data_IF_506919951758
#
_entry.id   IF_506919951758
#
_cell.length_a   1.000
_cell.length_b   1.000
_cell.length_c   1.000
_cell.angle_alpha   90.00
_cell.angle_beta   90.00
_cell.angle_gamma   90.00
#
_symmetry.space_group_name_H-M   'P 1'
#
loop_
_entity.id
_entity.type
_entity.pdbx_description
1 polymer ?
#
# COMPACT_ATOMS: atom_id res chain seq x y z
N UNK A 1 -10.85 40.83 32.82
CA UNK A 1 -9.29 41.13 32.57
C UNK A 1 -8.96 40.65 33.92
N UNK A 2 -7.98 39.32 33.53
CA UNK A 2 -7.25 38.58 32.39
C UNK A 2 -7.26 37.53 32.83
N UNK A 3 -6.91 36.69 31.36
CA UNK A 3 -6.62 35.35 31.52
C UNK A 3 -5.44 34.47 32.31
N UNK A 4 -5.57 33.10 32.54
CA UNK A 4 -4.66 32.29 32.79
C UNK A 4 -3.73 31.65 31.51
N UNK A 5 -2.88 32.30 30.73
CA UNK A 5 -1.64 31.33 30.41
C UNK A 5 -2.15 30.30 29.70
N UNK A 6 -1.62 30.58 28.45
CA UNK A 6 -1.47 29.44 27.28
C UNK A 6 -0.24 28.07 27.73
N UNK A 7 -1.05 26.61 28.16
CA UNK A 7 -0.33 25.55 28.41
C UNK A 7 0.69 24.96 27.68
N UNK A 8 1.73 25.59 27.36
CA UNK A 8 2.86 24.86 26.10
C UNK A 8 2.80 23.21 26.53
N UNK A 9 3.08 22.87 25.24
CA UNK A 9 3.10 21.12 24.99
C UNK A 9 4.03 20.74 23.99
N UNK A 10 5.04 21.60 24.03
CA UNK A 10 6.05 21.07 23.08
C UNK A 10 6.95 20.37 24.07
N UNK A 11 7.36 19.39 23.59
CA UNK A 11 8.73 18.79 23.60
C UNK A 11 9.17 17.44 22.58
N UNK A 12 9.99 18.17 21.92
CA UNK A 12 9.85 18.03 20.57
C UNK A 12 11.33 16.83 20.68
N UNK A 13 11.16 15.97 19.95
CA UNK A 13 12.26 14.84 19.37
C UNK A 13 12.66 15.08 17.83
N UNK A 14 13.08 15.56 17.11
CA UNK A 14 13.59 15.15 16.09
C UNK A 14 13.38 13.83 15.04
N UNK A 15 12.08 13.46 14.99
CA UNK A 15 11.96 12.70 13.78
C UNK A 15 12.61 12.82 12.80
N UNK A 16 13.90 12.64 12.19
CA UNK A 16 14.54 12.59 10.87
C UNK A 16 13.77 11.91 10.44
N UNK A 17 12.97 12.06 8.89
CA UNK A 17 12.58 11.77 8.19
C UNK A 17 13.72 10.47 7.76
N UNK A 18 13.69 9.24 8.73
CA UNK A 18 14.67 8.05 8.37
C UNK A 18 14.19 7.42 6.94
N UNK A 19 14.88 7.95 5.76
CA UNK A 19 14.76 6.97 4.54
C UNK A 19 15.12 5.74 4.62
N UNK A 20 13.94 5.06 5.16
CA UNK A 20 14.37 3.73 5.67
C UNK A 20 14.76 2.79 4.45
N UNK A 21 15.65 1.59 3.99
CA UNK A 21 15.65 0.99 2.98
C UNK A 21 14.27 0.23 2.82
N UNK A 22 13.60 0.16 1.57
CA UNK A 22 12.23 -0.69 1.12
C UNK A 22 12.71 -1.91 1.14
N UNK A 23 13.77 -2.59 1.29
CA UNK A 23 14.43 -3.65 1.21
C UNK A 23 14.11 -4.11 2.40
N UNK A 24 13.56 -5.52 2.08
CA UNK A 24 13.76 -6.04 3.69
C UNK A 24 15.40 -6.89 3.97
N UNK A 25 15.83 -6.15 4.82
CA UNK A 25 17.12 -6.53 5.13
C UNK A 25 17.31 -7.94 5.60
N UNK A 26 18.43 -8.18 5.26
CA UNK A 26 18.75 -9.92 5.61
C UNK A 26 17.81 -10.62 4.81
N UNK A 27 16.83 -10.75 3.95
CA UNK A 27 16.74 -11.33 3.14
C UNK A 27 17.34 -12.21 1.64
N UNK A 28 17.23 -13.52 1.96
CA UNK A 28 17.36 -14.24 0.73
C UNK A 28 16.48 -14.34 -0.46
N UNK A 29 16.39 -13.54 -1.74
CA UNK A 29 16.03 -13.10 -2.74
C UNK A 29 16.66 -14.36 -3.81
N UNK A 30 16.44 -15.11 -3.32
CA UNK A 30 17.04 -17.14 -4.34
C UNK A 30 16.38 -17.56 -4.47
N UNK A 31 15.34 -17.77 -2.90
CA UNK A 31 14.54 -18.67 -2.00
C UNK A 31 13.50 -18.83 -3.15
N UNK A 32 13.19 -20.59 -3.03
CA UNK A 32 12.03 -20.53 -3.72
C UNK A 32 10.97 -20.26 -3.43
N UNK A 33 9.49 -19.98 -3.66
CA UNK A 33 8.67 -19.64 -3.36
C UNK A 33 8.22 -18.49 -4.28
N UNK A 34 7.08 -17.91 -3.57
CA UNK A 34 6.40 -16.66 -4.38
C UNK A 34 6.58 -15.35 -4.01
N UNK A 35 6.70 -14.21 -5.16
CA UNK A 35 7.07 -12.62 -4.84
C UNK A 35 6.15 -12.05 -5.81
N UNK A 36 5.23 -11.18 -5.17
CA UNK A 36 4.75 -10.09 -5.32
C UNK A 36 6.14 -8.92 -6.03
N UNK A 37 5.94 -8.54 -7.09
CA UNK A 37 6.86 -7.20 -7.27
C UNK A 37 6.08 -6.31 -7.69
N UNK A 38 6.20 -5.00 -7.92
CA UNK A 38 6.00 -3.73 -8.27
C UNK A 38 7.11 -2.90 -8.85
N UNK A 39 6.87 -2.50 -10.04
CA UNK A 39 7.89 -2.08 -11.08
C UNK A 39 7.44 -0.70 -10.98
N UNK A 40 7.95 0.50 -10.30
CA UNK A 40 7.65 1.92 -10.91
C UNK A 40 8.04 2.79 -11.89
N UNK A 41 7.89 3.30 -12.85
CA UNK A 41 7.91 4.81 -13.50
C UNK A 41 8.97 5.50 -12.54
N UNK A 42 9.70 6.15 -12.84
CA UNK A 42 10.62 7.53 -12.70
C UNK A 42 9.30 8.45 -12.40
N UNK A 43 9.22 8.72 -11.16
CA UNK A 43 8.62 9.75 -10.16
C UNK A 43 7.23 9.75 -10.63
N UNK A 44 6.66 8.08 -10.64
CA UNK A 44 4.90 7.83 -11.38
C UNK A 44 4.69 8.49 -12.70
N UNK A 45 5.57 8.83 -13.42
CA UNK A 45 4.90 8.71 -14.91
C UNK A 45 4.33 8.04 -15.59
N UNK A 46 3.24 8.65 -16.43
CA UNK A 46 1.88 7.45 -16.96
C UNK A 46 3.11 7.02 -18.44
N UNK A 47 4.13 6.53 -18.33
CA UNK A 47 4.42 5.93 -19.95
C UNK A 47 3.75 4.74 -20.54
N UNK A 48 2.73 4.45 -19.90
CA UNK A 48 2.85 3.15 -20.41
C UNK A 48 1.17 3.03 -20.97
N UNK A 49 0.19 4.15 -20.95
CA UNK A 49 -0.90 4.70 -21.23
C UNK A 49 -2.02 4.92 -20.07
N UNK A 50 -3.09 4.65 -20.27
CA UNK A 50 -4.26 5.19 -19.04
C UNK A 50 -5.43 4.55 -18.91
N UNK A 51 -5.89 4.42 -17.92
CA UNK A 51 -6.71 3.58 -17.41
C UNK A 51 -8.00 4.53 -17.57
N UNK A 52 -9.37 3.86 -18.52
CA UNK A 52 -10.37 4.13 -18.86
C UNK A 52 -11.41 3.26 -18.60
N UNK A 53 -12.17 3.72 -18.05
CA UNK A 53 -13.98 2.93 -17.52
C UNK A 53 -13.03 1.21 -16.79
N UNK A 54 -12.36 1.60 -15.77
CA UNK A 54 -11.74 0.42 -15.01
C UNK A 54 -11.07 -0.61 -16.01
N UNK A 55 -10.50 -0.50 -17.05
CA UNK A 55 -9.86 -1.18 -18.19
C UNK A 55 -8.40 -0.40 -18.19
N UNK A 56 -7.18 -0.94 -18.69
CA UNK A 56 -6.04 -0.54 -19.03
C UNK A 56 -6.08 -0.47 -20.33
N UNK A 57 -6.29 1.23 -20.91
CA UNK A 57 -5.58 1.09 -22.13
C UNK A 57 -3.74 1.32 -22.30
N UNK A 58 -3.43 -0.09 -22.59
CA UNK A 58 -1.68 0.12 -23.43
C UNK A 58 -1.33 1.08 -24.44
N UNK A 59 -0.77 1.86 -24.44
CA UNK A 59 -0.12 2.22 -25.61
C UNK A 59 1.58 1.28 -26.18
N UNK A 60 1.91 1.80 -26.81
CA UNK A 60 3.09 1.07 -27.53
C UNK A 60 4.45 0.47 -26.48
N UNK A 61 4.32 1.10 -25.68
CA UNK A 61 4.93 1.07 -24.33
C UNK A 61 4.46 0.41 -23.50
N UNK A 62 3.98 0.37 -23.21
CA UNK A 62 2.85 -0.53 -22.32
C UNK A 62 2.48 -1.67 -22.76
N UNK A 63 2.98 -2.20 -24.11
CA UNK A 63 2.52 -3.45 -24.80
C UNK A 63 4.09 -4.20 -24.63
N UNK A 64 4.83 -3.40 -24.93
CA UNK A 64 6.48 -3.79 -24.37
C UNK A 64 6.54 -4.21 -23.70
N UNK A 65 6.59 -3.64 -22.50
CA UNK A 65 6.56 -3.59 -21.12
C UNK A 65 5.82 -5.19 -20.43
N UNK A 66 4.65 -5.15 -21.47
CA UNK A 66 3.87 -6.63 -21.05
C UNK A 66 4.68 -7.66 -21.86
N UNK A 67 5.08 -7.48 -22.79
CA UNK A 67 5.89 -8.55 -23.50
C UNK A 67 7.03 -8.90 -22.97
N UNK A 68 8.19 -8.22 -22.86
CA UNK A 68 9.01 -8.52 -21.53
C UNK A 68 8.98 -9.08 -20.69
N UNK A 69 7.65 -8.92 -20.02
CA UNK A 69 7.36 -9.35 -18.81
C UNK A 69 7.01 -11.22 -19.31
N UNK A 70 6.46 -11.19 -19.96
CA UNK A 70 6.17 -12.98 -20.21
C UNK A 70 7.43 -13.98 -21.03
N UNK A 71 8.35 -12.89 -21.39
CA UNK A 71 9.65 -13.63 -21.98
C UNK A 71 10.63 -13.72 -20.44
N UNK A 72 10.47 -13.02 -19.21
CA UNK A 72 11.26 -13.67 -18.05
C UNK A 72 11.59 -15.21 -17.89
N UNK A 73 10.67 -15.90 -18.09
CA UNK A 73 11.11 -17.51 -18.32
C UNK A 73 11.61 -18.13 -18.91
N UNK A 74 11.69 -17.28 -20.22
CA UNK A 74 13.16 -17.69 -21.53
C UNK A 74 14.33 -17.51 -21.16
N UNK A 75 14.52 -16.57 -20.10
CA UNK A 75 15.67 -15.92 -20.00
C UNK A 75 16.07 -16.58 -18.68
N UNK A 76 15.11 -16.93 -17.89
CA UNK A 76 14.71 -17.39 -16.46
C UNK A 76 14.34 -18.69 -15.76
N UNK A 77 15.24 -19.97 -16.39
CA UNK A 77 14.41 -20.48 -16.61
C UNK A 77 13.26 -21.51 -15.06
N UNK A 78 13.72 -21.16 -14.00
CA UNK A 78 13.97 -21.12 -12.34
C UNK A 78 12.41 -20.10 -12.19
N UNK A 79 12.17 -19.35 -12.67
CA UNK A 79 11.24 -17.78 -12.77
C UNK A 79 9.60 -18.06 -13.92
N UNK A 80 8.78 -18.56 -13.03
CA UNK A 80 7.36 -18.67 -13.71
C UNK A 80 6.56 -17.41 -13.27
N UNK A 81 6.26 -16.65 -13.98
CA UNK A 81 5.31 -15.81 -14.07
C UNK A 81 3.98 -16.12 -14.21
N UNK A 82 3.22 -15.78 -13.18
CA UNK A 82 2.03 -15.74 -12.58
C UNK A 82 0.98 -14.56 -13.15
N UNK A 83 0.51 -14.04 -12.37
CA UNK A 83 -0.80 -12.99 -12.83
C UNK A 83 0.65 -11.69 -13.00
N UNK A 84 0.04 -10.84 -13.88
CA UNK A 84 0.74 -9.47 -13.70
C UNK A 84 -0.39 -8.69 -14.39
N UNK A 85 0.12 -7.14 -14.20
CA UNK A 85 -0.91 -6.06 -14.87
C UNK A 85 0.58 -4.94 -15.19
N UNK A 86 0.03 -4.50 -16.62
CA UNK A 86 0.81 -2.88 -16.57
C UNK A 86 -0.11 -1.98 -16.39
N UNK A 87 -0.08 -0.85 -15.62
CA UNK A 87 -0.50 0.36 -15.48
C UNK A 87 0.05 1.45 -15.61
N UNK A 88 -0.46 2.12 -15.68
CA UNK A 88 -0.05 3.91 -16.35
C UNK A 88 1.09 4.02 -16.26
N UNK A 89 1.64 4.00 -14.77
CA UNK A 89 3.13 4.41 -14.44
C UNK A 89 4.08 3.73 -13.15
N UNK A 90 3.39 2.26 -13.32
CA UNK A 90 3.95 1.01 -13.20
C UNK A 90 4.01 -0.06 -13.52
N UNK A 91 4.48 -1.36 -12.86
CA UNK A 91 4.06 -2.76 -13.69
C UNK A 91 3.85 -3.62 -12.49
N UNK A 92 2.67 -3.91 -12.16
CA UNK A 92 2.35 -5.49 -10.93
C UNK A 92 2.62 -6.82 -11.37
N UNK A 93 3.24 -7.76 -10.86
CA UNK A 93 3.46 -9.29 -11.10
C UNK A 93 3.51 -10.04 -10.07
N UNK A 94 2.79 -11.36 -9.81
CA UNK A 94 3.61 -12.53 -9.36
C UNK A 94 4.41 -12.97 -9.60
N UNK A 95 5.30 -13.47 -9.34
CA UNK A 95 6.49 -14.24 -9.89
C UNK A 95 6.61 -15.57 -8.66
N UNK A 96 7.30 -16.55 -9.08
CA UNK A 96 7.59 -17.73 -8.83
C UNK A 96 8.75 -18.27 -8.84
N UNK A 97 9.64 -18.35 -7.94
CA UNK A 97 11.04 -19.29 -7.81
C UNK A 97 11.20 -20.42 -7.93
N UNK A 98 11.79 -21.27 -8.52
CA UNK A 98 11.53 -22.79 -8.25
C UNK A 98 12.72 -23.47 -7.42
N UNK A 99 12.62 -24.47 -7.26
CA UNK A 99 13.76 -25.05 -6.79
C UNK A 99 14.84 -25.11 -7.34
N UNK A 100 16.36 -25.31 -6.81
CA UNK A 100 17.50 -25.32 -7.65
C UNK A 100 17.43 -27.25 -7.79
N UNK A 101 17.52 -27.46 -9.08
CA UNK A 101 17.86 -28.46 -9.24
C UNK A 101 19.03 -29.41 -8.67
N UNK A 102 18.63 -30.14 -8.05
CA UNK A 102 19.64 -31.63 -7.41
C UNK A 102 21.01 -31.36 -7.48
N UNK A 103 21.53 -30.76 -8.47
CA UNK A 103 22.40 -31.06 -8.77
C UNK A 103 23.40 -30.01 -8.65
N UNK A 104 22.78 -28.57 -8.38
CA UNK A 104 23.28 -27.57 -8.24
C UNK A 104 23.34 -26.32 -6.83
N UNK A 105 23.27 -28.04 -6.25
CA UNK A 105 23.26 -27.85 -5.02
C UNK A 105 24.89 -27.18 -4.19
N UNK A 106 24.58 -25.92 -4.73
CA UNK A 106 26.48 -25.72 -4.12
C UNK A 106 25.89 -24.40 -2.83
N UNK A 107 26.53 -23.84 -2.24
CA UNK A 107 26.50 -23.14 -0.87
C UNK A 107 25.16 -21.99 -1.30
N UNK A 108 23.88 -22.16 -0.45
CA UNK A 108 23.25 -20.80 -0.35
C UNK A 108 23.93 -19.01 -0.84
N UNK A 109 23.73 -19.00 -2.19
CA UNK A 109 24.24 -17.16 -2.01
C UNK A 109 23.61 -16.61 -1.51
N UNK A 110 23.96 -15.08 -0.99
CA UNK A 110 22.88 -14.41 -0.52
C UNK A 110 23.54 -12.89 -1.29
N UNK A 111 22.27 -12.61 -1.57
CA UNK A 111 22.72 -11.06 -2.78
C UNK A 111 23.08 -9.79 -1.76
N UNK A 112 24.68 -9.43 -1.92
CA UNK A 112 25.06 -8.34 -1.61
C UNK A 112 25.30 -7.02 -2.25
N UNK A 113 25.55 -5.90 -2.17
CA UNK A 113 25.50 -4.81 -2.86
C UNK A 113 26.67 -5.39 -3.87
N UNK A 114 26.74 -4.74 -4.94
CA UNK A 114 27.91 -5.35 -6.15
C UNK A 114 28.21 -6.86 -6.33
N UNK A 115 27.33 -7.36 -5.80
CA UNK A 115 27.56 -9.17 -6.21
C UNK A 115 25.89 -10.14 -6.43
N UNK A 116 25.62 -9.29 -7.92
CA UNK A 116 24.44 -10.15 -7.87
C UNK A 116 24.66 -11.37 -8.18
N UNK A 117 23.17 -11.79 -7.42
CA UNK A 117 23.22 -13.70 -7.76
C UNK A 117 22.32 -13.68 -8.84
N UNK A 118 22.82 -14.60 -10.07
CA UNK A 118 22.28 -15.49 -11.06
C UNK A 118 20.84 -15.95 -10.46
N UNK A 119 19.84 -15.79 -11.30
CA UNK A 119 18.35 -16.10 -11.12
C UNK A 119 17.48 -15.76 -9.95
N UNK A 120 18.38 -14.49 -9.02
CA UNK A 120 17.24 -13.78 -7.80
C UNK A 120 16.64 -12.83 -8.21
N UNK A 121 15.36 -12.79 -7.38
CA UNK A 121 14.37 -11.50 -7.67
C UNK A 121 14.96 -10.20 -8.86
N UNK A 122 16.10 -9.71 -7.55
CA UNK A 122 16.15 -8.68 -7.86
C UNK A 122 17.13 -8.53 -9.40
N UNK A 123 17.82 -9.94 -9.86
CA UNK A 123 18.72 -9.86 -11.10
C UNK A 123 17.48 -9.51 -12.54
N UNK A 124 16.68 -10.93 -11.77
CA UNK A 124 15.83 -10.95 -12.61
C UNK A 124 15.11 -9.48 -12.87
N UNK A 125 14.23 -8.78 -11.99
CA UNK A 125 13.95 -7.08 -12.12
C UNK A 125 15.16 -6.24 -12.92
N UNK A 126 16.00 -6.19 -12.71
CA UNK A 126 17.11 -5.89 -13.28
C UNK A 126 17.50 -6.08 -15.23
N UNK A 127 17.02 -7.40 -15.14
CA UNK A 127 16.93 -7.83 -16.40
C UNK A 127 16.11 -7.50 -17.28
N UNK A 128 14.61 -7.65 -16.39
CA UNK A 128 12.74 -6.94 -16.96
C UNK A 128 13.49 -5.53 -17.21
N UNK A 129 13.74 -4.65 -16.09
CA UNK A 129 13.78 -3.42 -16.83
C UNK A 129 14.89 -2.45 -18.05
N UNK A 130 15.91 -3.29 -18.06
CA UNK A 130 16.79 -3.50 -19.23
C UNK A 130 16.46 -3.45 -20.37
N UNK A 131 15.66 -4.99 -20.40
CA UNK A 131 14.76 -5.59 -21.69
C UNK A 131 14.04 -3.86 -22.09
N UNK A 132 12.88 -3.73 -21.18
CA UNK A 132 12.29 -2.79 -21.33
C UNK A 132 13.04 -0.91 -21.90
N UNK A 133 14.13 -1.07 -21.39
CA UNK A 133 14.82 0.44 -21.42
C UNK A 133 15.17 0.18 -22.79
N UNK A 134 15.90 -0.63 -23.47
CA UNK A 134 16.44 -1.31 -24.59
C UNK A 134 15.38 -1.23 -25.72
N UNK A 135 14.53 -1.53 -25.51
CA UNK A 135 12.75 -1.67 -26.35
C UNK A 135 12.56 -0.64 -26.31
N UNK A 136 12.44 0.58 -25.34
CA UNK A 136 11.82 1.92 -25.92
C UNK A 136 12.92 2.98 -26.16
N UNK A 137 14.17 2.61 -25.75
CA UNK A 137 15.26 3.37 -26.30
C UNK A 137 15.62 4.83 -25.43
N UNK A 138 15.08 4.24 -24.28
CA UNK A 138 14.55 5.35 -22.75
C UNK A 138 14.90 4.97 -21.64
N UNK A 139 15.28 5.72 -20.19
CA UNK A 139 15.13 5.15 -19.32
C UNK A 139 14.39 5.37 -18.57
N UNK A 140 12.99 4.81 -18.12
CA UNK A 140 11.63 4.95 -17.85
C UNK A 140 11.42 4.48 -15.95
N UNK A 141 12.50 3.54 -15.67
CA UNK A 141 12.33 3.20 -14.32
C UNK A 141 12.84 3.91 -13.53
N UNK A 142 12.51 3.69 -12.04
CA UNK A 142 13.09 4.23 -11.12
C UNK A 142 14.10 3.39 -10.33
N UNK A 143 15.03 3.91 -9.67
CA UNK A 143 16.21 2.90 -9.58
C UNK A 143 15.98 1.28 -8.86
N UNK A 144 14.76 2.10 -7.66
CA UNK A 144 14.39 0.20 -7.03
C UNK A 144 13.08 -0.35 -7.37
N UNK A 145 12.70 -1.52 -6.64
CA UNK A 145 11.72 -1.96 -6.92
C UNK A 145 10.91 -2.39 -5.78
N UNK A 146 9.85 -3.23 -5.48
CA UNK A 146 9.37 -3.44 -4.39
C UNK A 146 9.47 -4.84 -4.41
N UNK A 147 9.20 -5.63 -3.43
CA UNK A 147 9.27 -6.85 -3.19
C UNK A 147 8.55 -7.46 -1.80
N UNK A 148 7.45 -8.22 -1.88
CA UNK A 148 6.50 -9.10 -1.06
C UNK A 148 6.51 -10.53 -0.90
N UNK A 149 7.03 -11.73 0.05
CA UNK A 149 6.88 -13.22 -0.34
C UNK A 149 5.58 -13.68 0.15
N UNK A 150 5.04 -14.21 -0.48
CA UNK A 150 3.74 -14.76 -0.71
C UNK A 150 3.61 -15.52 0.35
N UNK A 151 3.48 -15.91 1.23
CA UNK A 151 4.04 -17.07 2.14
C UNK A 151 2.78 -18.12 1.95
N UNK A 152 1.74 -17.95 2.17
CA UNK A 152 0.17 -18.94 1.98
C UNK A 152 -0.58 -18.87 0.72
N UNK A 153 -1.50 -19.51 0.47
CA UNK A 153 -2.36 -19.60 -0.70
C UNK A 153 -3.25 -18.48 -0.72
N UNK A 154 -3.69 -18.03 0.39
CA UNK A 154 -4.62 -17.08 1.03
C UNK A 154 -4.07 -15.57 0.55
N UNK A 155 -2.89 -15.32 0.92
CA UNK A 155 -2.41 -14.09 0.48
C UNK A 155 -1.59 -14.02 -1.08
N UNK A 156 -1.50 -15.47 -1.69
CA UNK A 156 -1.24 -15.56 -3.03
C UNK A 156 -2.39 -15.00 -3.93
N UNK A 157 -3.91 -15.64 -3.29
CA UNK A 157 -5.10 -15.44 -4.24
C UNK A 157 -5.17 -14.02 -4.14
N UNK A 158 -5.56 -13.34 -3.13
CA UNK A 158 -5.55 -11.88 -2.41
C UNK A 158 -4.47 -10.90 -3.54
N UNK A 159 -3.42 -10.93 -3.62
CA UNK A 159 -2.49 -10.49 -4.47
C UNK A 159 -2.77 -10.58 -6.05
N UNK A 160 -3.24 -12.00 -6.57
CA UNK A 160 -3.59 -12.16 -8.00
C UNK A 160 -4.88 -11.61 -7.50
N UNK A 161 -5.92 -11.55 -7.27
CA UNK A 161 -6.73 -10.80 -7.31
C UNK A 161 -7.19 -9.03 -7.49
N UNK A 162 -5.81 -8.78 -6.23
CA UNK A 162 -5.42 -7.52 -6.63
C UNK A 162 -5.12 -6.78 -7.64
N UNK A 163 -3.82 -7.68 -8.05
CA UNK A 163 -3.21 -7.48 -9.80
C UNK A 163 -4.48 -7.34 -11.10
N UNK A 164 -5.58 -8.42 -10.94
CA UNK A 164 -6.57 -8.34 -12.09
C UNK A 164 -7.40 -7.24 -11.66
N UNK A 165 -7.59 -6.78 -10.37
CA UNK A 165 -8.46 -5.21 -10.21
C UNK A 165 -7.61 -4.03 -9.93
N UNK A 166 -6.59 -3.88 -10.07
CA UNK A 166 -5.70 -2.94 -10.22
C UNK A 166 -6.40 -2.20 -11.05
N UNK A 167 -6.52 -2.10 -12.05
CA UNK A 167 -6.63 -0.80 -13.31
C UNK A 167 -8.75 -0.35 -12.92
N UNK A 168 -9.54 -1.27 -12.19
CA UNK A 168 -10.48 -1.18 -11.99
C UNK A 168 -10.52 -0.06 -10.35
N UNK A 169 -9.73 -0.24 -9.32
CA UNK A 169 -9.25 0.14 -8.19
C UNK A 169 -8.62 1.62 -9.01
N UNK A 170 -8.24 1.46 -9.45
CA UNK A 170 -6.97 3.23 -9.85
C UNK A 170 -7.79 3.90 -10.72
N UNK A 171 -9.01 3.31 -11.92
CA UNK A 171 -9.99 4.18 -12.15
C UNK A 171 -10.75 5.61 -11.18
N UNK A 172 -11.40 3.68 -10.61
CA UNK A 172 -11.95 4.43 -9.02
C UNK A 172 -11.61 5.37 -8.37
N UNK A 173 -9.97 5.74 -7.86
CA UNK A 173 -9.51 6.41 -7.45
C UNK A 173 -8.97 7.95 -7.97
N UNK A 174 -8.46 7.71 -9.22
CA UNK A 174 -7.84 8.23 -10.13
C UNK A 174 -8.56 9.14 -11.14
N UNK A 175 -9.66 8.68 -11.51
CA UNK A 175 -10.71 9.36 -12.44
C UNK A 175 -12.01 9.10 -11.81
N UNK A 176 -12.43 8.71 -10.83
CA UNK A 176 -13.76 8.25 -9.83
C UNK A 176 -15.30 8.94 -10.28
N UNK A 177 -15.91 8.62 -10.86
CA UNK A 177 -17.29 8.75 -10.24
C UNK A 177 -17.64 9.86 -9.05
N UNK A 178 -18.18 10.25 -9.26
CA UNK A 178 -18.52 11.35 -7.90
C UNK A 178 -18.64 10.46 -6.45
N UNK A 179 -17.62 10.92 -5.74
CA UNK A 179 -18.10 9.83 -4.18
C UNK A 179 -19.36 10.10 -3.94
N UNK A 180 -19.92 9.79 -2.82
CA UNK A 180 -21.18 10.17 -2.56
C UNK A 180 -20.39 10.42 -0.96
N UNK A 181 -21.13 11.27 0.02
CA UNK A 181 -20.74 12.01 1.23
C UNK A 181 -21.82 11.80 2.25
N UNK A 182 -21.54 11.92 3.36
CA UNK A 182 -22.32 12.14 3.94
C UNK A 182 -21.87 13.01 5.52
N UNK A 183 -22.41 13.95 5.49
CA UNK A 183 -21.42 14.88 6.47
C UNK A 183 -20.69 16.26 6.24
N UNK A 184 -19.66 16.81 6.97
CA UNK A 184 -18.90 18.14 6.59
C UNK A 184 -17.95 17.85 5.52
N UNK A 185 -18.25 18.62 4.08
CA UNK A 185 -16.88 18.14 2.98
C UNK A 185 -16.56 19.15 3.00
N UNK A 186 -16.16 20.50 4.10
CA UNK A 186 -15.44 21.28 4.28
C UNK A 186 -13.84 20.38 4.79
N UNK A 187 -14.18 18.98 5.61
CA UNK A 187 -13.22 18.12 5.98
C UNK A 187 -12.01 18.05 4.94
N UNK A 188 -12.54 17.74 3.60
CA UNK A 188 -11.64 17.78 2.53
C UNK A 188 -10.63 18.72 2.04
N UNK A 189 -10.76 19.87 2.98
CA UNK A 189 -10.06 21.19 1.75
C UNK A 189 -8.84 21.27 3.03
N UNK A 190 -9.15 20.89 4.25
CA UNK A 190 -8.15 20.90 5.32
C UNK A 190 -6.87 20.07 5.26
N UNK A 191 -5.83 20.21 5.70
CA UNK A 191 -4.72 19.28 5.50
C UNK A 191 -4.95 18.08 6.21
N UNK A 192 -4.77 16.74 5.61
CA UNK A 192 -5.02 15.36 5.32
C UNK A 192 -4.06 14.61 6.10
N UNK A 193 -4.09 13.80 7.29
CA UNK A 193 -3.21 12.87 8.09
C UNK A 193 -4.01 11.79 7.61
N UNK A 194 -3.31 11.07 6.46
CA UNK A 194 -3.42 9.32 6.59
C UNK A 194 -3.47 8.57 7.73
N UNK A 195 -4.42 7.66 8.32
CA UNK A 195 -4.06 6.92 9.59
C UNK A 195 -4.12 5.41 8.33
N UNK A 196 -3.27 4.46 8.85
CA UNK A 196 -3.63 2.88 8.06
C UNK A 196 -3.06 1.77 8.58
N UNK A 197 -3.48 0.86 9.27
CA UNK A 197 -2.47 -0.63 9.92
C UNK A 197 -2.89 -1.65 9.00
N UNK A 198 -2.47 -2.75 9.04
CA UNK A 198 -2.63 -4.17 8.39
C UNK A 198 -3.82 -4.75 9.72
N UNK A 199 -4.42 -5.81 9.13
CA UNK A 199 -4.80 -6.95 10.60
C UNK A 199 -3.42 -7.40 11.38
N UNK A 200 -4.24 -7.38 12.27
CA UNK A 200 -3.36 -8.06 13.80
C UNK A 200 -3.03 -7.71 14.94
N UNK A 201 -3.06 -6.63 15.03
CA UNK A 201 -2.76 -5.42 16.50
C UNK A 201 -4.36 -4.39 16.40
N UNK A 202 -4.15 -4.95 17.79
CA UNK A 202 -5.24 -3.35 18.19
C UNK A 202 -4.64 -2.69 19.18
N UNK A 203 -3.17 -2.47 19.24
CA UNK A 203 -2.32 -1.54 20.57
C UNK A 203 -1.80 -0.37 19.79
N UNK A 204 -2.39 0.35 20.10
CA UNK A 204 -2.26 1.97 19.29
C UNK A 204 -0.81 2.37 21.00
N UNK A 205 -0.10 1.89 20.32
CA UNK A 205 1.38 2.35 21.16
C UNK A 205 1.93 3.86 20.95
N UNK A 206 1.78 4.59 21.65
CA UNK A 206 2.25 6.66 21.32
C UNK A 206 0.90 7.41 21.46
N UNK A 207 1.45 8.23 21.09
CA UNK A 207 0.25 9.06 20.43
C UNK A 207 0.30 9.11 19.23
N UNK A 208 -0.48 9.69 18.45
CA UNK A 208 -0.76 9.95 16.58
C UNK A 208 -0.11 11.09 16.58
N UNK A 209 0.53 11.58 15.59
CA UNK A 209 1.26 12.70 15.69
C UNK A 209 0.90 13.31 14.75
N UNK A 210 -0.30 13.77 15.09
CA UNK A 210 -1.60 15.02 14.72
C UNK A 210 -0.78 16.32 14.77
N UNK A 211 -0.87 17.32 13.09
CA UNK A 211 -0.20 18.26 13.74
C UNK A 211 -1.84 19.38 13.72
N UNK A 212 -1.48 20.31 14.32
CA UNK A 212 -2.80 21.19 14.36
C UNK A 212 -3.52 21.47 13.12
N UNK A 213 -4.78 21.11 13.02
CA UNK A 213 -5.69 21.77 12.33
C UNK A 213 -5.85 20.51 11.22
N UNK A 214 -5.04 19.31 11.52
CA UNK A 214 -5.05 18.31 10.00
C UNK A 214 -6.75 17.43 10.54
N UNK A 215 -6.93 17.13 9.33
CA UNK A 215 -8.04 16.36 9.50
C UNK A 215 -7.50 14.60 9.55
N UNK A 216 -8.31 13.58 10.48
CA UNK A 216 -7.73 12.31 9.88
C UNK A 216 -8.12 11.30 8.98
N UNK A 217 -7.93 11.15 7.90
CA UNK A 217 -8.10 10.20 6.82
C UNK A 217 -7.92 8.62 7.00
N UNK A 218 -8.96 7.72 6.90
CA UNK A 218 -9.19 6.19 7.24
C UNK A 218 -10.06 5.89 6.68
N UNK A 219 -9.71 4.21 6.51
CA UNK A 219 -10.97 3.53 6.14
C UNK A 219 -11.84 3.01 7.50
N UNK A 220 -10.86 2.85 8.52
CA UNK A 220 -11.46 2.43 10.26
C UNK A 220 -11.74 1.10 10.22
N UNK A 221 -10.95 0.06 9.67
CA UNK A 221 -11.14 -1.26 8.89
C UNK A 221 -10.17 -2.50 9.79
N UNK A 222 -9.14 -1.88 10.51
CA UNK A 222 -8.52 -2.97 11.22
C UNK A 222 -8.67 -2.87 12.48
N UNK A 223 -8.65 -3.53 13.84
CA UNK A 223 -8.76 -3.41 15.17
C UNK A 223 -8.28 -1.62 15.31
N UNK A 224 -7.20 -1.61 14.67
CA UNK A 224 -6.36 -0.54 15.46
C UNK A 224 -6.67 0.77 15.00
N UNK A 225 -7.55 0.67 13.73
CA UNK A 225 -7.40 1.77 12.92
C UNK A 225 -9.21 1.94 13.38
N UNK A 226 -10.03 1.25 14.14
CA UNK A 226 -11.04 1.28 14.89
C UNK A 226 -10.90 1.94 16.07
N UNK A 227 -9.22 1.69 17.08
CA UNK A 227 -9.53 2.21 18.20
C UNK A 227 -9.10 3.60 17.98
N UNK A 228 -8.46 4.01 16.72
CA UNK A 228 -8.25 5.73 16.51
C UNK A 228 -9.56 6.33 16.33
N UNK A 229 -10.17 5.58 15.43
CA UNK A 229 -11.79 6.24 15.33
C UNK A 229 -12.35 6.81 16.39
N UNK A 230 -12.88 5.60 17.72
CA UNK A 230 -13.00 5.85 19.05
C UNK A 230 -12.72 6.48 19.93
N UNK A 231 -11.18 6.70 19.64
CA UNK A 231 -10.71 7.98 20.50
C UNK A 231 -10.96 9.27 19.91
N UNK A 232 -10.68 9.39 18.43
CA UNK A 232 -10.96 10.50 16.96
C UNK A 232 -12.83 10.81 17.84
N UNK A 233 -13.65 10.06 18.13
CA UNK A 233 -14.69 10.37 18.40
C UNK A 233 -14.94 11.07 19.93
N UNK A 234 -14.38 10.20 20.23
CA UNK A 234 -14.23 10.93 22.24
C UNK A 234 -12.95 11.96 22.36
N UNK A 235 -12.01 12.70 21.78
CA UNK A 235 -11.21 13.77 21.92
C UNK A 235 -11.74 14.84 20.51
N UNK A 236 -13.06 14.50 20.01
CA UNK A 236 -13.49 15.59 18.88
C UNK A 236 -12.98 15.56 17.45
N UNK A 237 -11.87 14.79 17.30
CA UNK A 237 -10.87 15.15 15.81
C UNK A 237 -11.87 15.10 15.03
N UNK A 238 -11.53 16.09 14.41
CA UNK A 238 -12.09 16.07 12.64
C UNK A 238 -11.48 14.87 11.97
N UNK A 239 -12.69 14.12 11.22
CA UNK A 239 -12.39 12.63 10.75
C UNK A 239 -12.87 12.43 9.20
N UNK A 240 -12.21 11.96 8.50
CA UNK A 240 -12.57 11.36 7.33
C UNK A 240 -13.08 9.94 7.36
N UNK A 241 -13.91 9.34 7.41
CA UNK A 241 -14.38 8.43 7.30
C UNK A 241 -14.45 7.53 5.69
N UNK A 242 -13.29 6.81 5.66
CA UNK A 242 -13.34 5.91 3.78
C UNK A 242 -13.85 4.73 4.13
N UNK A 243 -15.23 4.71 3.62
CA UNK A 243 -16.37 3.40 3.88
C UNK A 243 -15.95 2.68 2.62
N UNK A 244 -15.87 1.00 2.84
CA UNK A 244 -15.71 0.02 1.71
C UNK A 244 -17.30 -0.63 1.39
N UNK A 245 -18.74 0.00 1.95
CA UNK A 245 -19.81 0.12 1.54
C UNK A 245 -20.64 1.42 1.86
N UNK A 246 -22.10 1.32 1.73
CA UNK A 246 -22.86 2.21 1.81
C UNK A 246 -23.08 3.20 2.77
N UNK A 247 -23.33 4.03 2.15
CA UNK A 247 -22.64 5.65 3.24
C UNK A 247 -23.42 5.38 4.74
N UNK A 248 -24.27 4.25 5.20
CA UNK A 248 -25.93 4.57 5.99
C UNK A 248 -24.35 4.11 7.58
N UNK A 249 -24.68 5.08 8.20
CA UNK A 249 -24.52 5.21 9.62
C UNK A 249 -25.07 5.55 10.71
N UNK A 250 -26.50 5.87 10.33
CA UNK A 250 -27.48 6.42 11.28
C UNK A 250 -28.01 5.46 12.50
N UNK A 251 -27.55 4.61 12.75
CA UNK A 251 -27.84 3.44 13.60
C UNK A 251 -26.57 4.12 14.80
N UNK A 252 -25.64 4.42 14.36
CA UNK A 252 -24.51 4.94 15.27
C UNK A 252 -24.86 6.29 15.73
N UNK A 253 -24.95 6.55 16.94
CA UNK A 253 -25.84 7.67 18.06
C UNK A 253 -24.26 8.67 17.85
N UNK A 254 -23.04 8.05 18.20
CA UNK A 254 -21.49 8.79 18.00
C UNK A 254 -21.26 9.35 16.98
N UNK A 255 -21.56 8.39 15.66
CA UNK A 255 -21.04 9.29 14.52
C UNK A 255 -22.29 10.06 14.08
N UNK A 256 -23.75 9.91 14.37
CA UNK A 256 -24.55 11.06 14.31
C UNK A 256 -24.41 12.57 14.91
N UNK A 257 -24.03 12.44 15.95
CA UNK A 257 -23.30 13.57 16.87
C UNK A 257 -22.23 14.50 16.41
N UNK A 258 -21.20 13.57 15.54
CA UNK A 258 -19.90 13.65 15.57
C UNK A 258 -20.15 14.55 13.94
N UNK A 259 -20.96 14.24 13.05
CA UNK A 259 -21.81 14.90 11.98
C UNK A 259 -22.00 16.13 11.96
N UNK A 260 -23.15 16.12 13.24
CA UNK A 260 -23.97 17.24 13.61
C UNK A 260 -22.77 18.46 13.95
N UNK A 261 -21.80 18.07 14.59
CA UNK A 261 -20.61 18.98 15.09
C UNK A 261 -19.71 19.43 14.14
N UNK A 262 -19.96 18.51 12.88
CA UNK A 262 -19.02 18.66 11.68
C UNK A 262 -18.11 18.41 11.84
N UNK A 263 -17.52 17.75 12.70
CA UNK A 263 -16.29 16.82 13.10
C UNK A 263 -16.40 15.56 12.15
N UNK A 264 -17.37 14.87 11.90
CA UNK A 264 -17.23 13.57 10.76
C UNK A 264 -17.80 13.99 9.19
N UNK A 265 -16.81 13.56 8.41
CA UNK A 265 -17.12 13.04 6.65
C UNK A 265 -17.20 11.30 6.79
N UNK A 266 -17.90 10.80 5.97
CA UNK A 266 -18.39 9.78 5.77
C UNK A 266 -17.77 9.46 4.21
N UNK A 267 -17.10 8.77 3.57
CA UNK A 267 -16.98 9.05 1.86
C UNK A 267 -17.00 7.65 1.28
N UNK A 268 -18.00 7.22 0.77
CA UNK A 268 -18.23 6.19 -0.19
C UNK A 268 -18.33 5.90 -1.45
N UNK A 269 -17.61 5.35 -2.30
CA UNK A 269 -18.04 5.47 -3.89
C UNK A 269 -19.44 3.95 -4.15
N UNK A 270 -19.37 3.16 -3.13
CA UNK A 270 -20.18 2.04 -3.46
C UNK A 270 -22.02 2.51 -2.93
N UNK A 271 -22.57 1.98 -3.42
CA UNK A 271 -24.09 2.03 -3.30
C UNK A 271 -24.61 1.61 -2.08
N UNK A 272 -25.59 2.22 -1.28
CA UNK A 272 -26.28 1.61 -0.06
C UNK A 272 -26.68 0.18 -0.09
N UNK A 273 -26.99 -0.34 -0.80
CA UNK A 273 -27.12 -1.92 -0.89
C UNK A 273 -26.01 -3.07 -0.90
N UNK A 274 -24.89 -2.09 -0.90
CA UNK A 274 -24.02 -3.27 -0.83
C UNK A 274 -23.29 -3.46 0.45
N UNK A 275 -23.67 -4.73 1.35
CA UNK A 275 -23.22 -4.87 2.36
C UNK A 275 -21.71 -5.72 3.10
N UNK A 276 -21.19 -6.03 3.49
CA UNK A 276 -19.70 -6.38 4.51
C UNK A 276 -18.61 -5.58 3.49
N UNK A 277 -17.82 -5.45 3.92
CA UNK A 277 -16.12 -5.54 3.86
C UNK A 277 -15.21 -6.99 2.88
N UNK A 278 -15.66 -6.56 1.64
CA UNK A 278 -14.44 -7.35 0.94
C UNK A 278 -13.31 -6.72 1.00
N UNK A 279 -11.56 -8.01 0.91
CA UNK A 279 -10.64 -7.19 0.76
C UNK A 279 -9.86 -6.47 -0.28
N UNK A 280 -10.94 -6.31 -1.21
CA UNK A 280 -11.31 -5.05 -2.37
C UNK A 280 -11.52 -4.53 -1.93
N UNK A 281 -12.37 -4.23 -1.43
CA UNK A 281 -13.14 -2.63 -1.23
C UNK A 281 -12.29 -1.87 -0.20
N UNK A 282 -11.35 -2.88 0.90
CA UNK A 282 -10.80 -2.13 1.85
C UNK A 282 -9.06 -2.06 0.91
N UNK A 283 -8.48 -2.44 -0.03
CA UNK A 283 -7.79 -2.04 -0.75
C UNK A 283 -8.04 -0.67 -1.33
N UNK A 284 -8.99 -0.57 -1.71
CA UNK A 284 -9.53 0.42 -2.60
C UNK A 284 -9.86 1.82 -1.51
N UNK A 285 -10.19 1.83 -0.23
CA UNK A 285 -10.16 2.36 0.85
C UNK A 285 -8.75 2.69 1.33
N UNK A 286 -7.78 1.74 1.39
CA UNK A 286 -6.14 2.44 1.28
C UNK A 286 -5.54 2.94 0.40
N UNK A 287 -6.03 2.85 -0.59
CA UNK A 287 -5.79 3.67 -1.91
C UNK A 287 -6.43 4.91 -2.00
N UNK A 288 -7.62 4.99 -1.52
CA UNK A 288 -8.07 6.29 -1.40
C UNK A 288 -7.52 7.24 -0.48
N UNK A 289 -6.94 7.01 0.38
CA UNK A 289 -6.17 7.32 1.80
C UNK A 289 -4.96 7.49 1.52
N UNK A 290 -4.38 6.82 0.70
CA UNK A 290 -3.08 7.29 0.09
C UNK A 290 -3.09 8.16 -0.74
N UNK A 291 -3.79 8.20 -1.33
CA UNK A 291 -4.28 9.44 -2.85
C UNK A 291 -4.43 10.74 -2.21
N UNK A 292 -5.34 10.72 -1.29
CA UNK A 292 -5.79 11.98 -0.72
C UNK A 292 -4.76 12.70 0.35
N UNK A 293 -4.08 11.97 0.69
CA UNK A 293 -2.86 12.64 2.00
C UNK A 293 -1.76 12.80 1.71
N UNK A 294 -1.50 13.54 2.30
CA UNK A 294 0.30 14.40 1.80
C UNK A 294 0.84 13.71 2.77
N UNK A 295 0.36 13.39 4.01
CA UNK A 295 1.14 12.33 5.31
C UNK A 295 0.40 11.54 5.63
N UNK A 296 1.01 10.41 5.78
CA UNK A 296 0.77 9.01 6.50
C UNK A 296 1.42 8.30 7.60
N UNK A 297 0.48 7.73 8.37
CA UNK A 297 1.07 7.51 9.82
C UNK A 297 0.13 5.58 9.30
N UNK A 298 1.58 4.91 10.02
CA UNK A 298 1.64 3.44 9.61
C UNK A 298 1.52 2.85 11.01
N UNK A 299 0.85 2.32 11.48
CA UNK A 299 0.09 2.41 12.92
C UNK A 299 0.97 0.73 12.64
N UNK A 300 0.58 -0.08 12.28
CA UNK A 300 1.38 -1.75 12.31
C UNK A 300 0.92 -1.92 10.55
N UNK A 301 2.87 -2.53 10.15
CA UNK A 301 2.25 -3.57 8.91
C UNK A 301 2.98 -4.44 8.87
N UNK A 302 1.80 -5.80 8.73
CA UNK A 302 2.34 -7.10 8.24
C UNK A 302 2.95 -6.76 7.04
N UNK A 303 4.38 -7.01 7.10
CA UNK A 303 4.99 -7.04 5.64
C UNK A 303 4.93 -7.96 4.50
N UNK A 304 4.01 -8.67 4.58
CA UNK A 304 3.80 -10.00 3.94
C UNK A 304 1.65 -9.83 3.45
N UNK A 305 1.22 -8.61 3.53
CA UNK A 305 -0.04 -8.75 3.66
C UNK A 305 -0.70 -7.25 2.54
N UNK A 306 -1.66 -7.18 2.47
CA UNK A 306 -2.14 -5.84 1.24
C UNK A 306 -1.58 -4.84 1.43
N UNK A 307 -1.45 -4.30 2.84
CA UNK A 307 -1.19 -2.92 2.99
C UNK A 307 0.58 -2.61 2.20
N UNK A 308 0.99 -3.77 2.56
CA UNK A 308 2.12 -3.14 2.27
C UNK A 308 2.55 -3.49 1.05
N UNK A 309 1.91 -3.96 0.12
CA UNK A 309 1.58 -4.39 -1.42
C UNK A 309 1.08 -2.98 -2.31
N UNK A 310 0.08 -2.00 -1.19
CA UNK A 310 -0.43 -0.74 -1.78
C UNK A 310 0.95 0.09 -1.50
N UNK A 311 1.47 0.00 -0.33
CA UNK A 311 2.68 1.04 -0.40
C UNK A 311 4.00 0.67 -0.45
N UNK A 312 3.60 0.12 -1.95
CA UNK A 312 4.60 -0.07 -3.41
C UNK A 312 4.56 0.53 -4.24
N UNK A 313 3.43 0.94 -4.38
CA UNK A 313 2.85 1.71 -5.65
C UNK A 313 2.92 3.55 -4.99
N UNK A 314 2.63 3.79 -4.11
CA UNK A 314 3.18 5.26 -3.49
C UNK A 314 4.16 5.85 -3.99
N UNK A 315 3.76 7.48 -4.34
CA UNK A 315 5.44 8.02 -4.55
C UNK A 315 6.35 8.14 -3.30
N UNK A 316 7.53 8.17 -3.98
CA UNK A 316 8.52 7.60 -2.90
C UNK A 316 9.29 8.98 -2.02
N UNK A 317 8.25 10.33 -2.14
CA UNK A 317 8.27 11.52 -1.71
C UNK A 317 6.94 11.54 -0.34
N UNK A 318 6.11 10.96 -0.76
CA UNK A 318 5.33 10.57 0.40
C UNK A 318 5.88 10.92 0.97
N UNK A 319 5.19 11.73 2.43
CA UNK A 319 5.88 11.35 3.91
C UNK A 319 5.25 10.32 4.36
N UNK A 320 5.83 9.35 4.87
CA UNK A 320 5.50 8.01 5.80
C UNK A 320 6.29 8.18 7.05
N UNK A 321 5.35 7.96 7.94
CA UNK A 321 5.67 8.03 9.31
C UNK A 321 5.32 6.43 9.67
N UNK A 322 6.47 5.59 10.61
CA UNK A 322 5.57 4.60 11.44
C UNK A 322 5.57 4.32 12.49
N UNK A 323 4.54 3.53 13.42
CA UNK A 323 4.88 4.13 14.29
C UNK A 323 6.07 2.54 15.19
N UNK A 324 6.68 3.09 16.58
CA UNK A 324 7.35 1.73 16.36
C UNK A 324 6.51 0.55 16.81
N UNK A 325 6.76 -0.46 16.03
CA UNK A 325 5.93 -1.90 16.10
C UNK A 325 6.71 -2.39 17.88
N UNK A 326 5.18 -2.79 18.68
CA UNK A 326 5.38 -4.00 20.10
C UNK A 326 6.25 -5.03 18.82
N UNK A 327 7.38 -5.83 19.51
CA UNK A 327 8.08 -7.09 19.27
C UNK A 327 6.51 -7.46 19.01
N UNK A 328 6.94 -8.43 18.13
CA UNK A 328 5.80 -9.24 17.85
C UNK A 328 5.98 -10.56 19.17
N UNK A 329 4.93 -10.77 19.53
CA UNK A 329 5.09 -12.06 20.71
C UNK A 329 5.87 -13.14 20.48
N UNK A 330 6.72 -13.63 21.03
CA UNK A 330 7.60 -15.04 20.49
C UNK A 330 6.32 -15.71 19.70
N UNK A 331 6.19 -16.48 18.76
CA UNK A 331 5.75 -17.31 18.58
C UNK A 331 5.95 -19.23 19.36
N UNK A 332 5.15 -19.56 20.41
CA UNK A 332 5.08 -20.38 21.00
C UNK A 332 5.68 -21.24 19.79
N UNK A 333 6.78 -21.73 20.29
CA UNK A 333 7.36 -23.26 19.27
C UNK A 333 6.25 -24.51 19.41
N UNK A 334 5.95 -24.75 18.36
CA UNK A 334 4.91 -26.31 18.81
C UNK A 334 5.98 -27.44 19.98
N UNK A 335 5.80 -27.95 20.56
CA UNK A 335 5.61 -29.42 21.64
C UNK A 335 6.18 -30.17 20.69
N UNK A 336 7.77 -30.48 21.56
CA UNK A 336 8.64 -31.13 20.55
C UNK A 336 7.86 -32.94 20.24
#
# INVERSE_FOLDING_TARGET
MDEPSDGNMSASFPIRPRRKNLRMQGWNFTSPGWYFITICTKNMKPAFGTVVKGRMALNAAGKMAGQCWREIPAHFPRAVVDEYVVMPNHVHGLLRLLDRDAACRGPMEFEAFGKPVAGSVPTIVRSYKAAVTKALGEKIWQGRFYEVRARDDAARANIRNYIRHNPENYDAVMNGGKPQYLGNRALLDRPKLGFLASRGSSDLHGTLPVKPGEVIVSGFLSPMERAVFAAGLRHKWPMVWVKPWGLDVQSNTACRVAIEEGLLLVVSPFDSGVEAPSERRAAWCNQYVLAHCDRVVIGHLNPDGMLACILAEIDPEKEIVRLPGGRPAPKKEPPA
#
